data_IF_139165408127
#
_entry.id   IF_139165408127
#
_cell.length_a   1.000
_cell.length_b   1.000
_cell.length_c   1.000
_cell.angle_alpha   90.00
_cell.angle_beta   90.00
_cell.angle_gamma   90.00
#
_symmetry.space_group_name_H-M   'P 1'
#
loop_
_entity.id
_entity.type
_entity.pdbx_description
1 polymer ?
#
# COMPACT_ATOMS: atom_id res chain seq x y z
N UNK A 1 -65.13 28.34 -0.22
CA UNK A 1 -65.95 28.42 0.77
C UNK A 1 -65.59 27.21 1.89
N UNK A 2 -64.77 27.93 2.88
CA UNK A 2 -64.74 27.75 4.15
C UNK A 2 -64.61 26.15 5.12
N UNK A 3 -63.25 25.89 5.26
CA UNK A 3 -63.20 26.08 6.49
C UNK A 3 -63.35 24.78 7.25
N UNK A 4 -62.83 23.85 7.95
CA UNK A 4 -62.00 24.33 9.41
C UNK A 4 -62.92 23.11 10.62
N UNK A 5 -62.01 22.33 11.38
CA UNK A 5 -61.11 21.75 11.98
C UNK A 5 -61.22 20.82 13.23
N UNK A 6 -59.56 20.62 13.24
CA UNK A 6 -59.35 19.94 14.71
C UNK A 6 -59.51 18.84 14.79
N UNK A 7 -58.51 17.88 15.71
CA UNK A 7 -57.12 18.61 16.14
C UNK A 7 -56.56 17.64 16.66
N UNK A 8 -55.17 17.43 16.70
CA UNK A 8 -53.86 17.35 17.75
C UNK A 8 -53.88 15.95 18.21
N UNK A 9 -52.92 15.23 18.35
CA UNK A 9 -51.60 14.91 19.00
C UNK A 9 -51.00 14.62 18.35
N UNK A 10 -49.47 14.85 18.12
CA UNK A 10 -48.27 15.46 18.61
C UNK A 10 -47.30 14.22 19.53
N UNK A 11 -46.58 13.55 19.13
CA UNK A 11 -45.67 12.59 19.64
C UNK A 11 -44.35 13.11 18.67
N UNK A 12 -43.31 13.79 19.31
CA UNK A 12 -42.23 13.91 19.45
C UNK A 12 -41.22 13.16 19.44
N UNK A 13 -39.97 12.58 18.54
CA UNK A 13 -39.37 11.98 19.42
C UNK A 13 -37.94 12.15 18.30
N UNK A 14 -37.27 13.12 18.60
CA UNK A 14 -35.61 13.15 18.02
C UNK A 14 -35.12 12.21 18.78
N UNK A 15 -34.28 11.67 17.50
CA UNK A 15 -33.34 10.51 17.66
C UNK A 15 -32.58 11.34 16.93
N UNK A 16 -31.66 12.82 17.36
CA UNK A 16 -30.35 13.62 16.91
C UNK A 16 -29.42 12.33 17.58
N UNK A 17 -29.07 11.12 16.81
CA UNK A 17 -27.45 10.37 17.38
C UNK A 17 -26.45 11.54 16.52
N UNK A 18 -26.45 12.54 17.21
CA UNK A 18 -25.16 13.22 17.09
C UNK A 18 -23.98 12.27 17.76
N UNK A 19 -23.38 11.23 16.53
CA UNK A 19 -22.11 10.57 16.47
C UNK A 19 -21.16 11.62 16.26
N UNK A 20 -20.74 12.13 17.28
CA UNK A 20 -19.16 12.66 17.35
C UNK A 20 -18.39 11.88 16.45
N UNK A 21 -18.20 12.43 15.49
CA UNK A 21 -17.15 11.63 14.37
C UNK A 21 -15.93 12.18 15.23
N UNK A 22 -15.31 11.47 16.20
CA UNK A 22 -14.11 11.12 16.48
C UNK A 22 -13.45 10.93 15.79
N UNK A 23 -12.99 11.29 14.77
CA UNK A 23 -11.63 11.10 13.70
C UNK A 23 -10.98 11.13 15.11
N UNK A 24 -10.71 9.71 15.27
CA UNK A 24 -9.30 9.28 15.88
C UNK A 24 -8.06 9.41 14.72
N UNK A 25 -8.09 10.51 14.57
CA UNK A 25 -6.43 10.93 13.70
C UNK A 25 -5.75 9.50 14.33
N UNK A 26 -6.04 8.42 13.55
CA UNK A 26 -4.80 7.52 13.95
C UNK A 26 -3.09 8.46 13.89
N UNK A 27 -2.90 8.54 14.87
CA UNK A 27 -1.67 9.37 15.20
C UNK A 27 -0.59 8.10 14.51
N UNK A 28 -0.21 8.59 13.31
CA UNK A 28 0.68 7.60 12.98
C UNK A 28 1.90 7.67 13.97
N UNK A 29 2.14 6.54 14.84
CA UNK A 29 3.06 6.57 15.74
C UNK A 29 4.27 5.92 15.71
N UNK A 30 4.85 7.50 15.20
CA UNK A 30 6.31 7.09 14.91
C UNK A 30 7.10 6.18 15.55
N UNK A 31 7.42 5.00 14.61
CA UNK A 31 7.98 3.93 14.97
C UNK A 31 9.40 3.80 15.38
N UNK A 32 9.11 3.42 16.69
CA UNK A 32 10.10 3.62 17.75
C UNK A 32 11.20 2.56 16.85
N UNK A 33 12.41 2.45 16.57
CA UNK A 33 13.54 1.78 16.56
C UNK A 33 13.48 0.55 15.91
N UNK A 34 14.01 0.64 14.35
CA UNK A 34 14.45 -0.70 13.46
C UNK A 34 13.01 -1.76 13.46
N UNK A 35 11.77 -2.27 13.94
CA UNK A 35 11.37 -2.46 12.67
C UNK A 35 10.52 -2.44 11.65
N UNK A 36 11.21 -3.40 10.74
CA UNK A 36 11.15 -2.90 8.90
C UNK A 36 9.78 -3.80 8.70
N UNK A 37 8.82 -2.95 8.45
CA UNK A 37 6.98 -3.58 8.12
C UNK A 37 7.09 -4.58 6.56
N UNK A 38 6.01 -4.99 7.08
CA UNK A 38 6.01 -6.05 6.02
C UNK A 38 4.27 -5.57 4.74
N UNK A 39 4.78 -5.13 3.74
CA UNK A 39 3.78 -4.59 2.86
C UNK A 39 2.75 -5.74 1.86
N UNK A 40 1.73 -5.29 1.91
CA UNK A 40 0.85 -6.54 0.95
C UNK A 40 0.23 -5.31 0.01
N UNK A 41 0.68 -5.73 -1.40
CA UNK A 41 -0.19 -5.22 -2.77
C UNK A 41 -1.02 -5.71 -3.42
N UNK A 42 -2.09 -5.18 -3.69
CA UNK A 42 -2.97 -5.70 -4.77
C UNK A 42 -2.80 -5.39 -6.03
N UNK A 43 -2.73 -6.51 -6.52
CA UNK A 43 -2.30 -6.76 -8.03
C UNK A 43 -3.84 -6.68 -9.01
N UNK A 44 -4.09 -5.46 -9.56
CA UNK A 44 -5.30 -5.07 -10.37
C UNK A 44 -4.87 -5.78 -11.85
N UNK A 45 -4.84 -6.74 -12.51
CA UNK A 45 -4.29 -7.24 -14.21
C UNK A 45 -5.19 -6.33 -15.28
N UNK A 46 -6.79 -5.89 -14.53
CA UNK A 46 -7.57 -4.98 -15.26
C UNK A 46 -6.98 -3.35 -15.61
N UNK A 47 -6.16 -3.00 -14.75
CA UNK A 47 -5.73 -1.90 -14.51
C UNK A 47 -4.99 -1.47 -15.20
N UNK A 48 -5.22 -0.39 -16.47
CA UNK A 48 -4.17 0.13 -17.47
C UNK A 48 -2.54 0.03 -16.56
N UNK A 49 -1.84 -0.25 -17.71
CA UNK A 49 -0.07 -0.17 -17.41
C UNK A 49 0.13 -1.43 -16.31
N UNK A 50 -0.52 -1.82 -15.86
CA UNK A 50 -0.25 -2.83 -14.73
C UNK A 50 -0.48 -4.17 -15.93
N UNK A 51 1.34 -4.71 -15.62
CA UNK A 51 1.32 -6.02 -16.43
C UNK A 51 2.54 -6.86 -15.70
N UNK A 52 1.90 -8.26 -15.93
CA UNK A 52 2.65 -9.44 -15.22
C UNK A 52 3.60 -10.20 -16.32
N UNK A 53 3.90 -10.53 -16.33
CA UNK A 53 5.24 -11.53 -17.54
C UNK A 53 6.25 -12.39 -16.77
N UNK A 54 6.05 -13.51 -17.30
CA UNK A 54 6.80 -14.32 -17.14
C UNK A 54 7.67 -15.00 -17.92
N UNK A 55 9.35 -15.06 -17.67
CA UNK A 55 10.32 -14.93 -18.37
C UNK A 55 11.50 -16.36 -17.67
N UNK A 56 11.23 -17.40 -17.88
CA UNK A 56 11.68 -18.70 -17.00
C UNK A 56 11.20 -18.49 -16.08
N UNK A 57 12.31 -19.00 -14.60
CA UNK A 57 11.75 -19.66 -13.57
C UNK A 57 11.79 -17.90 -12.75
N UNK A 58 10.56 -16.74 -13.30
CA UNK A 58 10.46 -15.26 -12.92
C UNK A 58 9.83 -14.74 -13.20
N UNK A 59 8.76 -14.57 -11.97
CA UNK A 59 7.21 -13.55 -12.81
C UNK A 59 7.53 -12.14 -12.00
N UNK A 60 7.57 -11.28 -12.89
CA UNK A 60 7.30 -9.64 -12.95
C UNK A 60 6.05 -9.21 -13.46
N UNK A 61 5.95 -8.36 -11.95
CA UNK A 61 4.71 -7.92 -12.24
C UNK A 61 5.67 -6.18 -11.96
N UNK A 62 4.55 -5.58 -13.19
CA UNK A 62 5.00 -3.73 -12.69
C UNK A 62 3.72 -3.51 -12.58
N UNK A 63 3.48 -2.15 -11.55
CA UNK A 63 2.09 -2.18 -10.93
C UNK A 63 2.60 -0.19 -10.77
N UNK A 64 1.49 0.15 -11.24
CA UNK A 64 1.35 2.00 -11.44
C UNK A 64 0.70 2.48 -10.54
N UNK A 65 1.31 3.65 -9.90
CA UNK A 65 2.35 4.25 -10.59
C UNK A 65 3.79 3.96 -9.66
N UNK A 66 4.88 3.46 -10.97
CA UNK A 66 5.93 3.06 -10.77
C UNK A 66 6.83 4.40 -10.36
N UNK A 67 8.17 3.50 -9.18
CA UNK A 67 9.48 5.02 -8.83
C UNK A 67 10.03 4.46 -9.78
N UNK A 68 10.56 5.26 -10.82
CA UNK A 68 11.53 4.82 -11.80
C UNK A 68 11.13 3.59 -12.53
N UNK A 69 11.63 3.61 -13.87
CA UNK A 69 11.14 2.07 -14.35
C UNK A 69 11.69 1.10 -13.63
N UNK A 70 10.54 0.64 -12.32
CA UNK A 70 10.89 -0.65 -11.60
C UNK A 70 9.77 -1.62 -11.66
N UNK A 71 9.82 -2.53 -11.12
CA UNK A 71 9.16 -3.38 -11.26
C UNK A 71 9.45 -4.41 -9.93
N UNK A 72 8.62 -5.49 -9.62
CA UNK A 72 8.67 -6.36 -8.71
C UNK A 72 8.96 -7.81 -9.13
N UNK A 73 9.53 -8.75 -8.51
CA UNK A 73 10.43 -9.64 -9.32
C UNK A 73 9.59 -10.66 -7.70
N UNK A 74 9.03 -12.06 -8.58
CA UNK A 74 9.04 -13.33 -7.52
C UNK A 74 9.72 -14.28 -8.40
N UNK A 75 10.47 -15.33 -7.95
CA UNK A 75 11.22 -16.29 -8.25
C UNK A 75 10.57 -17.52 -7.79
N UNK A 76 9.70 -18.27 -9.00
CA UNK A 76 9.34 -19.71 -9.09
C UNK A 76 9.74 -20.40 -8.06
N UNK A 77 11.44 -20.60 -8.23
CA UNK A 77 12.03 -21.49 -7.09
C UNK A 77 12.08 -21.78 -5.59
N UNK A 78 11.24 -20.43 -5.88
CA UNK A 78 11.72 -20.41 -3.87
C UNK A 78 10.33 -20.52 -3.29
N UNK A 79 9.49 -21.34 -3.86
CA UNK A 79 8.13 -22.20 -3.18
C UNK A 79 7.43 -21.08 -2.59
N UNK A 80 7.51 -19.96 -2.28
CA UNK A 80 6.63 -19.02 -1.01
C UNK A 80 5.57 -18.08 -1.94
N UNK A 81 4.93 -18.91 -3.01
CA UNK A 81 4.10 -18.82 -3.41
C UNK A 81 2.82 -19.46 -2.96
N UNK A 82 1.71 -18.60 -1.87
CA UNK A 82 0.77 -19.17 -1.26
C UNK A 82 -0.48 -18.72 -1.56
N UNK A 83 -1.77 -19.82 -2.14
CA UNK A 83 -2.90 -19.89 -2.11
C UNK A 83 -3.99 -19.40 -0.57
N UNK A 84 -4.35 -18.17 -0.79
CA UNK A 84 -5.25 -17.37 0.46
C UNK A 84 -6.28 -16.83 -0.02
N UNK A 85 -6.95 -16.71 0.96
CA UNK A 85 -8.19 -15.75 1.16
C UNK A 85 -8.79 -14.70 0.78
N UNK A 86 -8.84 -13.87 0.33
CA UNK A 86 -8.91 -12.19 0.25
C UNK A 86 -9.40 -11.64 1.85
N UNK A 87 -10.34 -12.03 2.08
CA UNK A 87 -10.70 -11.94 3.44
C UNK A 87 -9.54 -11.31 4.70
N UNK A 88 -8.25 -12.15 4.62
CA UNK A 88 -7.76 -12.23 5.39
C UNK A 88 -6.55 -11.05 5.37
N UNK A 89 -6.44 -10.27 3.92
CA UNK A 89 -5.50 -9.64 3.92
C UNK A 89 -6.26 -8.17 3.36
N UNK A 90 -7.35 -7.81 3.25
CA UNK A 90 -8.30 -6.88 3.04
C UNK A 90 -7.57 -5.42 4.08
N UNK A 91 -7.76 -5.66 5.41
CA UNK A 91 -7.44 -4.60 5.95
C UNK A 91 -5.66 -4.47 6.00
N UNK A 92 -4.78 -4.98 5.30
CA UNK A 92 -3.36 -4.90 5.55
C UNK A 92 -2.85 -4.37 4.09
N UNK A 93 -3.88 -4.19 2.58
CA UNK A 93 -3.28 -4.00 1.74
C UNK A 93 -2.87 -1.87 1.64
N UNK A 94 -2.09 -2.09 0.85
CA UNK A 94 -1.85 -0.69 0.77
C UNK A 94 -1.57 -0.39 -1.07
N UNK A 95 -2.08 0.99 -1.30
CA UNK A 95 -2.14 1.55 -2.42
C UNK A 95 -0.48 1.57 -2.85
N UNK A 96 -0.22 1.62 -4.33
CA UNK A 96 0.85 1.83 -4.96
C UNK A 96 1.16 3.34 -4.83
N UNK A 97 0.85 3.81 -4.50
CA UNK A 97 0.82 5.50 -4.42
C UNK A 97 1.41 5.41 -2.81
N UNK A 98 0.79 4.75 -1.52
CA UNK A 98 1.26 5.10 -0.30
C UNK A 98 2.51 4.37 -0.55
N UNK A 99 2.68 3.28 -1.17
CA UNK A 99 4.27 2.45 -0.73
C UNK A 99 5.16 3.58 -1.28
N UNK A 100 4.82 4.28 -2.32
CA UNK A 100 5.51 5.19 -3.10
C UNK A 100 6.06 6.04 -2.31
N UNK A 101 5.46 6.87 -0.98
CA UNK A 101 4.89 7.66 -0.76
C UNK A 101 5.73 7.22 0.72
N UNK A 102 5.61 6.41 1.28
CA UNK A 102 6.31 5.71 2.53
C UNK A 102 7.98 5.14 2.19
N UNK A 103 7.93 4.94 0.92
CA UNK A 103 9.53 4.80 0.28
C UNK A 103 10.64 5.81 0.09
N UNK A 104 9.88 6.56 -0.54
CA UNK A 104 10.24 8.14 -0.41
C UNK A 104 10.47 9.02 0.80
N UNK A 105 9.59 8.67 1.85
CA UNK A 105 9.71 9.34 3.08
C UNK A 105 10.47 8.79 4.08
N UNK A 106 10.86 7.46 3.99
CA UNK A 106 12.37 6.63 4.25
C UNK A 106 13.52 7.17 3.37
N UNK A 107 13.09 7.54 2.07
CA UNK A 107 14.96 7.78 1.56
C UNK A 107 15.31 9.19 2.18
N UNK A 108 14.49 9.97 2.06
CA UNK A 108 14.34 11.45 2.54
C UNK A 108 14.98 11.10 4.01
N UNK A 109 14.47 10.84 4.60
CA UNK A 109 14.63 10.68 6.59
C UNK A 109 16.28 10.05 6.16
N UNK A 110 16.62 9.17 5.73
CA UNK A 110 18.08 8.65 5.75
C UNK A 110 19.45 9.49 5.04
N UNK A 111 18.65 10.30 3.68
CA UNK A 111 19.52 11.27 3.32
C UNK A 111 19.44 12.53 4.65
N UNK A 112 18.39 13.11 5.25
CA UNK A 112 18.47 13.88 5.91
C UNK A 112 20.21 13.48 6.88
N UNK A 113 19.78 12.27 7.59
CA UNK A 113 20.55 11.58 8.52
C UNK A 113 21.91 11.71 7.66
N UNK A 114 22.58 11.13 6.49
CA UNK A 114 23.86 11.27 5.60
C UNK A 114 24.12 12.56 5.75
N UNK A 115 23.80 13.53 5.43
CA UNK A 115 24.02 15.26 5.36
C UNK A 115 24.47 15.51 6.52
N UNK A 116 24.01 15.32 7.42
CA UNK A 116 24.14 15.12 9.35
C UNK A 116 25.70 14.84 9.58
N UNK A 117 25.67 13.42 8.37
CA UNK A 117 27.23 12.95 9.16
C UNK A 117 28.45 13.05 8.46
N UNK A 118 28.12 13.58 6.69
CA UNK A 118 29.35 13.45 6.02
C UNK A 118 29.43 14.91 5.18
N UNK A 119 27.90 16.08 5.54
CA UNK A 119 28.24 17.25 4.68
C UNK A 119 27.45 17.16 3.29
N UNK A 120 27.36 15.78 2.88
CA UNK A 120 27.10 15.98 1.51
C UNK A 120 25.78 15.69 1.22
N UNK A 121 25.30 16.52 0.07
CA UNK A 121 23.48 17.59 -0.05
C UNK A 121 23.27 15.83 -1.12
N UNK A 122 22.09 15.44 -0.85
CA UNK A 122 21.42 14.61 -2.20
C UNK A 122 21.96 13.66 -2.89
N UNK A 123 22.84 12.81 -1.69
CA UNK A 123 23.68 11.86 -2.15
C UNK A 123 22.64 10.04 -2.20
N UNK A 124 22.10 10.24 -1.82
CA UNK A 124 20.99 9.36 -2.01
C UNK A 124 20.16 8.77 -3.06
N UNK A 125 19.60 10.54 -3.19
CA UNK A 125 18.83 10.38 -4.99
C UNK A 125 19.88 10.42 -5.63
N UNK A 126 20.38 10.72 -5.72
CA UNK A 126 21.83 10.75 -6.59
C UNK A 126 22.28 9.62 -7.20
N UNK A 127 21.97 8.23 -6.68
CA UNK A 127 22.48 7.09 -7.15
C UNK A 127 21.84 6.14 -6.93
N UNK A 128 20.95 5.88 -7.91
CA UNK A 128 20.00 4.86 -8.41
C UNK A 128 20.96 3.25 -8.82
N UNK A 129 20.60 2.45 -8.64
CA UNK A 129 19.36 1.90 -7.96
C UNK A 129 18.57 1.82 -6.61
N UNK A 130 17.64 2.11 -6.21
CA UNK A 130 17.53 2.21 -4.92
C UNK A 130 17.37 0.42 -4.58
N UNK A 131 17.22 -0.04 -3.35
CA UNK A 131 17.04 -1.24 -2.65
C UNK A 131 15.99 -1.44 -1.04
N UNK A 132 14.85 -1.40 -2.00
CA UNK A 132 13.02 -1.69 -0.91
C UNK A 132 13.09 -2.21 0.34
N UNK A 133 14.04 -3.25 0.15
CA UNK A 133 14.67 -4.47 1.11
C UNK A 133 15.67 -3.75 1.94
N UNK A 134 15.95 -2.41 2.11
CA UNK A 134 17.02 -1.29 3.08
C UNK A 134 15.90 -0.94 4.15
N UNK A 135 14.63 -0.85 3.35
CA UNK A 135 13.30 -0.12 4.17
C UNK A 135 12.41 -1.12 4.51
N UNK A 136 12.03 -1.77 3.76
CA UNK A 136 11.15 -3.24 4.51
C UNK A 136 11.37 -4.33 4.40
N UNK A 137 10.65 -5.25 5.49
CA UNK A 137 11.11 -6.28 5.78
C UNK A 137 10.61 -7.32 4.75
N UNK A 138 9.67 -7.48 4.18
CA UNK A 138 8.67 -8.08 2.89
C UNK A 138 8.15 -7.40 2.18
N UNK A 139 7.93 -7.82 0.77
CA UNK A 139 6.41 -6.81 0.03
C UNK A 139 6.31 -8.20 -0.63
N UNK A 140 5.04 -8.58 -0.38
CA UNK A 140 3.95 -9.13 -0.96
C UNK A 140 2.99 -8.45 -2.28
N UNK A 141 2.82 -9.19 -3.46
CA UNK A 141 1.87 -9.06 -4.21
C UNK A 141 0.69 -10.46 -4.21
N UNK A 142 -0.71 -9.59 -4.10
CA UNK A 142 -1.84 -10.45 -4.46
C UNK A 142 -2.00 -10.26 -5.22
N UNK A 143 -2.43 -11.36 -6.13
CA UNK A 143 -3.14 -11.62 -7.35
C UNK A 143 -4.35 -12.09 -7.13
N UNK A 144 -5.70 -11.46 -7.50
CA UNK A 144 -6.74 -12.25 -7.06
C UNK A 144 -7.37 -13.68 -8.30
N UNK A 145 -7.33 -14.96 -8.00
CA UNK A 145 -7.89 -15.60 -8.69
C UNK A 145 -9.60 -15.67 -9.26
N UNK A 146 -10.08 -15.39 -7.96
CA UNK A 146 -11.70 -15.01 -8.04
C UNK A 146 -11.81 -14.01 -7.19
N UNK A 147 -13.30 -13.57 -6.50
CA UNK A 147 -13.59 -12.92 -5.54
C UNK A 147 -13.13 -12.98 -4.68
N UNK A 148 -12.73 -14.48 -4.06
CA UNK A 148 -12.46 -14.62 -2.66
C UNK A 148 -10.98 -14.90 -2.40
N UNK A 149 -10.55 -15.04 -3.78
CA UNK A 149 -9.04 -16.02 -3.61
C UNK A 149 -8.33 -15.86 -4.15
N UNK A 150 -7.18 -15.49 -3.98
CA UNK A 150 -5.65 -15.67 -4.72
C UNK A 150 -4.77 -16.14 -4.43
N UNK A 151 -3.55 -15.58 -5.26
CA UNK A 151 -2.24 -16.11 -4.84
C UNK A 151 -1.42 -14.86 -4.18
N UNK A 152 -0.63 -15.11 -2.69
CA UNK A 152 0.26 -14.32 -2.12
C UNK A 152 1.71 -14.78 -3.23
N UNK A 153 2.33 -13.65 -3.74
CA UNK A 153 3.88 -14.04 -4.30
C UNK A 153 4.44 -12.72 -3.28
N UNK A 154 5.70 -13.57 -2.80
CA UNK A 154 6.98 -12.99 -2.01
C UNK A 154 7.83 -12.58 -3.03
N UNK A 155 7.83 -11.26 -3.20
CA UNK A 155 8.88 -10.54 -4.49
C UNK A 155 9.50 -9.88 -3.58
N UNK A 156 10.56 -9.62 -4.71
CA UNK A 156 11.68 -8.34 -4.40
C UNK A 156 11.32 -7.24 -5.26
N UNK A 157 11.96 -6.42 -4.84
CA UNK A 157 12.11 -5.12 -5.93
C UNK A 157 13.30 -5.06 -6.77
N UNK A 158 12.83 -4.42 -8.29
CA UNK A 158 13.90 -5.20 -9.05
C UNK A 158 14.02 -3.58 -10.13
N UNK A 159 15.36 -2.93 -10.11
CA UNK A 159 14.92 -1.73 -10.75
C UNK A 159 15.10 -1.76 -12.27
N UNK A 160 14.00 -1.81 -13.12
CA UNK A 160 14.67 -2.36 -14.52
C UNK A 160 14.87 -1.19 -15.51
N UNK A 161 16.24 -1.00 -15.56
CA UNK A 161 17.32 -0.41 -16.25
C UNK A 161 16.67 -0.84 -17.70
N UNK A 162 15.55 -0.07 -18.90
CA UNK A 162 15.78 -0.03 -20.06
C UNK A 162 17.07 -0.33 -20.51
#
# INVERSE_FOLDING_TARGET
MLSNTKAIVLFVFLIACNSNLNREVVSASKPSGKQRDTLYIYFDSKQPKNFKTSVGDKIYFTITPQIDASRFVYDNSDNSKQGVKYKNFTNKFISKEELNKRFLDSMESKDVELQKSTGERGYLFSNPPYSFDKYFKNIYIYEPSNENEGQLYKVSWQYAVQ
#
